data_IF_640011989398
#
_entry.id   IF_640011989398
#
_cell.length_a   1.000
_cell.length_b   1.000
_cell.length_c   1.000
_cell.angle_alpha   90.00
_cell.angle_beta   90.00
_cell.angle_gamma   90.00
#
_symmetry.space_group_name_H-M   'P 1'
#
loop_
_entity.id
_entity.type
_entity.pdbx_description
1 polymer ?
#
# COMPACT_ATOMS: atom_id res chain seq x y z
N UNK A 1 -0.80 -11.07 -8.60
CA UNK A 1 -2.10 -9.91 -8.52
C UNK A 1 -2.98 -10.78 -8.19
N UNK A 2 -2.62 -11.74 -7.12
CA UNK A 2 -3.65 -12.22 -6.08
C UNK A 2 -4.47 -10.89 -5.05
N UNK A 3 -4.86 -10.88 -4.93
CA UNK A 3 -6.21 -9.80 -3.74
C UNK A 3 -6.27 -8.73 -4.07
N UNK A 4 -6.09 -8.31 -5.87
CA UNK A 4 -6.88 -6.75 -6.02
C UNK A 4 -8.51 -7.32 -6.50
N UNK A 5 -8.81 -6.19 -5.76
CA UNK A 5 -10.29 -6.15 -6.14
C UNK A 5 -10.82 -5.07 -6.87
N UNK A 6 -11.75 -5.49 -7.90
CA UNK A 6 -12.82 -4.41 -9.03
C UNK A 6 -13.38 -3.26 -8.00
N UNK A 7 -13.17 -2.25 -7.93
CA UNK A 7 -13.95 -1.75 -7.54
C UNK A 7 -14.30 -0.17 -9.08
N UNK A 8 -16.35 0.27 -8.21
CA UNK A 8 -16.27 0.75 -9.85
C UNK A 8 -16.44 2.28 -9.09
N UNK A 9 -16.36 2.73 -10.38
CA UNK A 9 -15.98 4.70 -9.57
C UNK A 9 -16.91 5.46 -9.86
N UNK A 10 -18.27 4.97 -10.42
CA UNK A 10 -19.54 5.23 -10.60
C UNK A 10 -20.30 3.76 -9.73
N UNK A 11 -21.00 4.49 -8.58
CA UNK A 11 -21.29 2.93 -8.03
C UNK A 11 -22.24 2.17 -8.81
N UNK A 12 -22.27 0.97 -8.61
CA UNK A 12 -23.34 0.35 -9.49
C UNK A 12 -24.98 0.50 -9.30
N UNK A 13 -25.14 0.96 -7.92
CA UNK A 13 -26.61 1.38 -7.25
C UNK A 13 -26.41 2.85 -7.92
N UNK A 14 -25.96 3.35 -8.39
CA UNK A 14 -26.26 4.69 -8.85
C UNK A 14 -26.22 4.65 -10.64
N UNK A 15 -26.29 3.58 -11.17
CA UNK A 15 -26.48 3.33 -12.48
C UNK A 15 -24.74 3.17 -13.18
N UNK A 16 -23.78 3.03 -12.61
CA UNK A 16 -22.69 2.53 -12.60
C UNK A 16 -22.37 1.20 -13.82
N UNK A 17 -21.90 1.40 -14.92
CA UNK A 17 -22.09 -0.16 -15.71
C UNK A 17 -20.44 -0.48 -15.01
N UNK A 18 -20.78 -2.20 -15.80
CA UNK A 18 -19.56 -2.93 -15.27
C UNK A 18 -18.72 -2.95 -16.35
N UNK A 19 -17.62 -1.93 -16.54
CA UNK A 19 -17.18 -1.79 -17.81
C UNK A 19 -15.82 -1.07 -17.88
N UNK A 20 -14.57 -1.65 -18.29
CA UNK A 20 -13.05 -1.20 -17.83
C UNK A 20 -12.72 0.06 -17.63
N UNK A 21 -13.77 0.96 -18.41
CA UNK A 21 -13.63 2.62 -18.30
C UNK A 21 -13.89 3.13 -16.28
N UNK A 22 -15.13 1.96 -16.30
CA UNK A 22 -15.75 2.45 -14.69
C UNK A 22 -15.16 1.95 -13.56
N UNK A 23 -14.00 0.81 -14.01
CA UNK A 23 -13.35 0.15 -13.21
C UNK A 23 -12.03 -0.23 -12.71
N UNK A 24 -12.03 0.14 -11.45
CA UNK A 24 -10.07 0.24 -11.27
C UNK A 24 -10.02 -0.86 -10.17
N UNK A 25 -8.34 -1.23 -9.99
CA UNK A 25 -8.13 -2.30 -9.16
C UNK A 25 -7.40 -2.11 -8.02
N UNK A 26 -7.92 -2.51 -6.66
CA UNK A 26 -7.73 -1.64 -5.36
C UNK A 26 -6.90 -2.69 -4.66
N UNK A 27 -6.34 -2.84 -4.01
CA UNK A 27 -5.58 -3.92 -2.77
C UNK A 27 -6.76 -4.14 -1.69
N UNK A 28 -6.59 -4.74 -0.85
CA UNK A 28 -7.73 -4.92 0.08
C UNK A 28 -7.11 -3.49 1.02
N UNK A 29 -6.39 -3.58 1.28
CA UNK A 29 -6.08 -2.15 2.50
C UNK A 29 -6.47 -0.97 1.36
N UNK A 30 -6.22 -0.63 0.48
CA UNK A 30 -6.85 1.15 -0.65
C UNK A 30 -8.06 0.60 -1.18
N UNK A 31 -8.70 -0.23 -0.85
CA UNK A 31 -10.20 -0.78 -0.68
C UNK A 31 -11.43 0.21 0.32
N UNK A 32 -10.34 -0.47 0.96
CA UNK A 32 -11.15 -0.31 2.37
C UNK A 32 -11.02 1.56 3.08
N UNK A 33 -10.06 1.86 2.34
CA UNK A 33 -9.57 3.39 2.75
C UNK A 33 -10.74 3.87 1.73
N UNK A 34 -10.60 4.17 1.08
CA UNK A 34 -11.86 4.55 -0.15
C UNK A 34 -12.83 4.75 0.58
N UNK A 35 -13.66 3.28 0.94
CA UNK A 35 -14.97 3.07 1.88
C UNK A 35 -14.90 4.35 2.74
N UNK A 36 -13.88 4.30 3.44
CA UNK A 36 -13.81 4.96 4.66
C UNK A 36 -13.54 6.73 4.13
N UNK A 37 -12.93 7.23 2.99
CA UNK A 37 -12.83 8.56 2.61
C UNK A 37 -11.44 8.98 3.00
N UNK A 38 -10.32 7.96 2.95
CA UNK A 38 -9.36 8.23 3.14
C UNK A 38 -8.63 8.43 2.38
N UNK A 39 -9.27 8.27 1.16
CA UNK A 39 -8.60 8.61 -0.41
C UNK A 39 -10.47 8.33 -1.25
N UNK A 40 -9.74 9.07 -2.46
CA UNK A 40 -10.75 9.77 -3.06
C UNK A 40 -10.36 9.39 -4.73
N UNK A 41 -11.02 8.25 -5.45
CA UNK A 41 -10.92 7.96 -6.46
C UNK A 41 -11.67 9.14 -7.77
N UNK A 42 -11.10 9.83 -8.82
CA UNK A 42 -11.86 10.34 -9.51
C UNK A 42 -11.77 10.11 -11.03
N UNK A 43 -12.32 10.50 -11.89
CA UNK A 43 -12.49 10.56 -13.02
C UNK A 43 -12.50 9.50 -14.16
N UNK A 44 -11.76 9.30 -15.21
CA UNK A 44 -12.55 7.61 -15.81
C UNK A 44 -10.73 6.88 -15.18
N UNK A 45 -11.22 5.49 -15.50
CA UNK A 45 -10.02 4.43 -15.15
C UNK A 45 -8.64 4.85 -15.70
N UNK A 46 -8.68 4.92 -16.57
CA UNK A 46 -7.67 5.19 -17.74
C UNK A 46 -6.66 6.88 -17.49
N UNK A 47 -7.64 7.56 -16.82
CA UNK A 47 -7.27 8.94 -16.41
C UNK A 47 -7.30 8.67 -14.59
N UNK A 48 -7.10 8.19 -13.75
CA UNK A 48 -7.76 8.46 -12.11
C UNK A 48 -7.14 9.29 -11.84
N UNK A 49 -7.62 10.03 -11.17
CA UNK A 49 -7.13 10.90 -9.64
C UNK A 49 -7.57 10.53 -8.30
N UNK A 50 -6.12 10.32 -7.84
CA UNK A 50 -6.42 9.80 -6.51
C UNK A 50 -5.73 10.74 -5.34
N UNK A 51 -7.07 11.62 -4.12
CA UNK A 51 -6.69 12.26 -3.85
C UNK A 51 -6.63 11.74 -2.14
N UNK A 52 -5.72 12.60 -0.93
CA UNK A 52 -6.11 11.88 0.26
C UNK A 52 -7.53 12.31 0.65
N UNK A 53 -7.40 12.70 2.51
CA UNK A 53 -8.63 12.99 3.18
C UNK A 53 -8.79 14.35 3.07
N UNK A 54 -7.32 15.22 3.00
CA UNK A 54 -6.89 16.55 2.92
C UNK A 54 -7.55 17.36 1.51
N UNK A 55 -7.77 16.24 0.30
CA UNK A 55 -7.91 17.04 -0.94
C UNK A 55 -6.52 17.00 -1.67
N UNK A 56 -5.22 16.37 -1.26
CA UNK A 56 -3.92 16.63 -1.80
C UNK A 56 -4.25 15.89 -2.45
N UNK A 57 -3.65 16.10 -4.25
CA UNK A 57 -3.27 14.81 -5.34
C UNK A 57 -2.12 13.74 -4.70
N UNK A 58 -2.54 12.42 -4.28
CA UNK A 58 -1.84 11.87 -4.39
C UNK A 58 -1.08 11.41 -5.67
N UNK A 59 0.44 11.33 -6.05
CA UNK A 59 1.08 10.69 -6.69
C UNK A 59 1.65 9.69 -6.50
N UNK A 60 2.47 8.86 -7.42
CA UNK A 60 2.84 7.76 -7.44
C UNK A 60 4.72 7.78 -7.21
N UNK A 61 5.17 8.87 -7.06
CA UNK A 61 6.23 9.16 -6.82
C UNK A 61 6.38 8.70 -4.83
N UNK A 62 7.94 8.70 -4.86
CA UNK A 62 8.46 8.02 -3.14
C UNK A 62 7.89 9.57 -2.59
N UNK A 63 7.28 8.98 -1.33
CA UNK A 63 7.55 10.49 -0.30
C UNK A 63 9.18 10.24 -0.03
N UNK A 64 9.83 9.88 -0.22
CA UNK A 64 11.32 10.38 0.04
C UNK A 64 12.09 11.21 -0.33
N UNK A 65 11.89 11.90 0.26
CA UNK A 65 13.27 13.31 -0.28
C UNK A 65 14.63 13.09 -0.25
N UNK A 66 15.47 13.36 -1.16
CA UNK A 66 16.56 13.44 -1.09
C UNK A 66 17.06 13.94 -0.28
N UNK A 67 18.13 13.47 0.95
CA UNK A 67 18.98 13.99 1.81
C UNK A 67 19.56 15.85 1.77
N UNK A 68 19.50 16.64 1.74
CA UNK A 68 19.53 17.94 1.55
C UNK A 68 20.59 18.55 2.15
N UNK A 69 21.19 17.74 3.29
CA UNK A 69 22.14 18.09 4.67
C UNK A 69 23.48 17.20 4.03
N UNK A 70 24.53 17.24 4.58
CA UNK A 70 25.69 15.72 4.48
C UNK A 70 25.04 15.01 5.43
N UNK A 71 25.26 13.79 5.15
CA UNK A 71 25.34 13.03 6.05
C UNK A 71 26.00 12.78 7.35
N UNK A 72 25.32 12.16 8.21
CA UNK A 72 25.62 12.37 9.90
C UNK A 72 27.28 11.97 9.81
N UNK A 73 28.13 12.90 10.73
CA UNK A 73 29.53 12.73 10.90
C UNK A 73 29.50 11.45 12.02
N UNK A 74 28.99 10.46 12.18
CA UNK A 74 28.61 9.35 12.38
C UNK A 74 29.79 7.94 11.78
N UNK A 75 30.39 7.16 12.83
CA UNK A 75 31.21 5.80 12.14
C UNK A 75 29.92 5.18 11.63
N UNK A 76 30.70 4.51 10.40
CA UNK A 76 29.76 3.20 9.73
C UNK A 76 29.03 2.34 10.70
N UNK A 77 27.64 2.34 10.76
CA UNK A 77 26.93 1.32 11.64
C UNK A 77 28.00 0.10 11.48
N UNK A 78 28.64 -0.53 12.61
CA UNK A 78 29.26 -1.42 12.13
C UNK A 78 28.52 -3.01 12.03
N UNK A 79 27.37 -3.34 12.45
CA UNK A 79 26.01 -4.28 11.77
C UNK A 79 26.36 -4.93 13.12
N UNK A 80 25.84 -6.18 13.19
CA UNK A 80 25.66 -7.17 14.56
C UNK A 80 26.80 -7.81 14.48
N UNK A 81 27.67 -8.19 15.28
CA UNK A 81 28.68 -9.07 15.79
C UNK A 81 28.51 -10.26 15.10
N UNK A 82 27.43 -10.48 14.87
CA UNK A 82 27.26 -12.07 14.80
C UNK A 82 26.58 -12.62 16.24
N UNK A 83 26.75 -12.21 16.96
CA UNK A 83 26.27 -12.67 18.12
C UNK A 83 24.71 -12.90 18.07
N UNK A 84 24.27 -14.21 19.04
CA UNK A 84 23.21 -14.83 19.27
C UNK A 84 21.59 -13.41 19.34
N UNK A 85 20.67 -13.60 18.49
CA UNK A 85 19.93 -12.58 18.76
C UNK A 85 18.96 -13.12 19.77
N UNK A 86 18.18 -12.01 20.48
CA UNK A 86 18.02 -12.26 21.62
C UNK A 86 16.41 -12.24 21.69
N UNK A 87 15.66 -12.77 21.32
CA UNK A 87 14.43 -13.91 21.01
C UNK A 87 13.52 -13.11 22.09
N UNK A 88 13.64 -12.10 23.02
CA UNK A 88 12.12 -11.38 23.55
C UNK A 88 11.98 -10.15 22.87
N UNK A 89 12.91 -9.92 21.60
CA UNK A 89 12.33 -8.60 20.21
C UNK A 89 11.61 -9.25 19.70
N UNK A 90 11.93 -10.59 18.83
CA UNK A 90 11.32 -11.39 17.70
C UNK A 90 10.85 -12.93 18.15
N UNK A 91 9.40 -13.19 17.61
CA UNK A 91 9.41 -14.54 17.41
C UNK A 91 9.39 -15.38 16.11
N UNK A 92 10.49 -15.97 15.69
CA UNK A 92 10.85 -16.95 14.74
C UNK A 92 9.19 -17.03 13.54
N UNK A 93 9.11 -17.13 12.31
CA UNK A 93 8.17 -17.91 11.80
C UNK A 93 8.35 -19.37 11.92
N UNK A 94 7.62 -20.11 12.29
CA UNK A 94 7.38 -21.80 12.52
C UNK A 94 6.69 -21.74 11.22
N UNK A 95 6.96 -22.68 10.22
CA UNK A 95 6.09 -22.83 9.11
C UNK A 95 5.36 -24.31 9.50
N UNK A 96 3.70 -24.15 9.79
CA UNK A 96 3.39 -25.06 9.73
C UNK A 96 3.45 -26.59 9.21
N UNK A 97 3.44 -27.81 9.60
CA UNK A 97 3.73 -29.10 9.21
C UNK A 97 2.92 -29.49 8.04
N UNK A 98 3.48 -30.13 7.19
CA UNK A 98 2.33 -30.06 5.84
C UNK A 98 1.22 -31.36 6.41
N UNK A 99 0.00 -31.33 6.19
CA UNK A 99 -0.76 -32.48 6.38
C UNK A 99 -0.87 -33.90 6.16
N UNK A 100 -1.10 -34.97 7.45
CA UNK A 100 -0.95 -35.91 6.44
C UNK A 100 -1.76 -36.76 5.77
N UNK A 101 -1.26 -37.53 4.58
CA UNK A 101 -2.06 -38.15 3.49
C UNK A 101 -3.26 -38.95 4.35
#
# INVERSE_FOLDING_TARGET
TRGLHAHHLVHWENGGATELSNLVLLCPFHHRTHHRGGITLTGPAHRLRVTDSDGDLMTGASLARPPTTPPPDVAPCKGPLGERAQWWWYTPYEPRPPAPN
#
